data_IF_881595514182
#
_entry.id   IF_881595514182
#
_cell.length_a   1.000
_cell.length_b   1.000
_cell.length_c   1.000
_cell.angle_alpha   90.00
_cell.angle_beta   90.00
_cell.angle_gamma   90.00
#
_symmetry.space_group_name_H-M   'P 1'
#
loop_
_entity.id
_entity.type
_entity.pdbx_description
1 polymer ?
#
# COMPACT_ATOMS: atom_id res chain seq x y z
N UNK A 1 27.06 49.64 3.69
CA UNK A 1 27.44 48.73 4.38
C UNK A 1 27.23 47.04 3.64
N UNK A 2 27.76 46.84 2.65
CA UNK A 2 26.82 46.27 1.44
C UNK A 2 27.87 44.98 1.26
N UNK A 3 27.72 43.95 2.07
CA UNK A 3 28.90 42.72 1.49
C UNK A 3 29.34 41.51 1.92
N UNK A 4 27.92 40.80 2.42
CA UNK A 4 28.48 39.63 3.02
C UNK A 4 26.81 38.56 3.02
N UNK A 5 27.20 38.75 1.25
CA UNK A 5 25.94 37.87 0.75
C UNK A 5 27.13 36.65 0.53
N UNK A 6 26.59 35.05 0.49
CA UNK A 6 26.78 33.91 -0.23
C UNK A 6 28.15 33.11 0.25
N UNK A 7 27.53 32.66 1.36
CA UNK A 7 28.47 31.50 2.02
C UNK A 7 27.68 30.51 2.51
N UNK A 8 27.39 29.53 2.35
CA UNK A 8 26.97 28.12 3.39
C UNK A 8 25.36 28.02 3.33
N UNK A 9 24.37 28.67 2.18
CA UNK A 9 23.63 27.62 1.47
C UNK A 9 24.23 26.47 0.77
N UNK A 10 24.19 25.08 1.86
CA UNK A 10 24.66 23.77 1.06
C UNK A 10 25.22 22.50 2.37
N UNK A 11 24.71 22.66 3.60
CA UNK A 11 25.12 21.66 4.28
C UNK A 11 23.81 21.00 4.57
N UNK A 12 22.91 20.56 4.15
CA UNK A 12 22.06 19.46 4.06
C UNK A 12 22.04 18.12 3.16
N UNK A 13 22.92 17.37 2.95
CA UNK A 13 23.18 16.29 2.08
C UNK A 13 24.45 15.42 2.30
N UNK A 14 25.07 15.87 3.92
CA UNK A 14 25.68 14.68 4.50
C UNK A 14 25.66 13.44 5.45
N UNK A 15 24.62 13.42 6.11
CA UNK A 15 23.80 12.70 7.01
C UNK A 15 23.46 11.70 6.66
N UNK A 16 22.91 11.23 5.13
CA UNK A 16 21.94 10.13 4.91
C UNK A 16 23.25 8.90 4.42
N UNK A 17 24.51 8.82 5.01
CA UNK A 17 25.00 7.36 4.56
C UNK A 17 26.19 6.64 5.25
N UNK A 18 25.45 7.08 6.60
CA UNK A 18 26.07 5.81 7.63
C UNK A 18 25.25 5.26 8.51
N UNK A 19 25.49 3.88 8.02
CA UNK A 19 24.82 2.89 8.56
C UNK A 19 24.09 1.78 8.19
N UNK A 20 24.28 1.92 6.78
CA UNK A 20 23.78 0.72 5.94
C UNK A 20 25.07 -0.20 5.29
N UNK A 21 25.75 -0.39 5.97
CA UNK A 21 26.66 -1.67 5.48
C UNK A 21 27.45 -2.37 6.59
N UNK A 22 26.43 -3.26 6.98
CA UNK A 22 27.00 -4.81 7.42
C UNK A 22 26.06 -5.32 7.54
N UNK A 23 26.40 -7.14 6.73
CA UNK A 23 25.55 -8.46 6.75
C UNK A 23 25.46 -8.50 5.44
N UNK A 24 25.55 -8.59 4.30
CA UNK A 24 25.65 -9.73 3.24
C UNK A 24 26.47 -10.73 2.96
N UNK A 25 26.36 -12.01 3.90
CA UNK A 25 27.08 -13.11 3.65
C UNK A 25 26.35 -13.81 2.24
N UNK A 26 28.08 -13.45 1.42
CA UNK A 26 28.38 -14.09 0.42
C UNK A 26 27.91 -15.74 0.47
N UNK A 27 26.75 -16.58 -0.19
CA UNK A 27 26.96 -18.03 -0.21
C UNK A 27 26.92 -18.21 -1.90
N UNK A 28 28.45 -18.16 -2.74
CA UNK A 28 28.54 -18.41 -4.01
C UNK A 28 28.64 -20.16 -3.97
N UNK A 29 27.29 -20.70 -4.55
CA UNK A 29 27.54 -21.99 -5.10
C UNK A 29 26.82 -21.83 -6.20
N UNK A 30 28.04 -21.92 -6.92
CA UNK A 30 27.38 -22.18 -8.81
C UNK A 30 27.42 -23.55 -8.63
N UNK A 31 26.05 -23.95 -9.74
CA UNK A 31 25.64 -24.80 -10.57
C UNK A 31 25.12 -24.75 -11.58
N UNK A 32 25.81 -24.68 -12.94
CA UNK A 32 25.04 -24.57 -13.93
C UNK A 32 25.11 -26.15 -14.11
N UNK A 33 23.76 -26.54 -14.76
CA UNK A 33 23.42 -27.58 -15.22
C UNK A 33 22.25 -27.45 -16.09
N UNK A 34 21.54 -26.45 -17.27
CA UNK A 34 21.72 -27.57 -18.43
C UNK A 34 20.64 -28.24 -18.40
N UNK A 35 19.65 -28.21 -19.52
CA UNK A 35 18.65 -28.48 -20.37
C UNK A 35 17.65 -28.22 -20.78
N UNK A 36 17.18 -27.82 -22.12
CA UNK A 36 16.15 -27.23 -22.75
C UNK A 36 14.46 -27.75 -22.44
N UNK A 37 14.27 -27.26 -22.68
CA UNK A 37 12.45 -27.00 -22.62
C UNK A 37 11.87 -26.08 -23.67
N UNK A 38 12.07 -26.16 -24.81
CA UNK A 38 11.17 -25.24 -26.08
C UNK A 38 10.31 -26.49 -26.96
N UNK A 39 8.82 -26.47 -26.07
CA UNK A 39 8.43 -27.38 -27.04
C UNK A 39 6.42 -27.04 -26.01
N UNK A 40 5.91 -26.50 -27.41
CA UNK A 40 4.48 -25.96 -27.16
C UNK A 40 4.15 -25.07 -28.08
N UNK A 41 4.62 -25.42 -29.24
CA UNK A 41 3.05 -24.44 -30.30
C UNK A 41 1.69 -25.20 -30.70
N UNK A 42 0.82 -24.15 -30.34
CA UNK A 42 -0.45 -24.58 -30.59
C UNK A 42 -1.19 -22.86 -30.92
N UNK A 43 -1.48 -23.27 -32.64
CA UNK A 43 -2.43 -22.42 -33.34
C UNK A 43 -3.90 -22.69 -32.74
N UNK A 44 -4.06 -21.62 -32.28
CA UNK A 44 -5.72 -21.78 -32.29
C UNK A 44 -6.23 -19.96 -32.84
N UNK A 45 -6.88 -19.77 -33.58
CA UNK A 45 -8.14 -19.14 -34.16
C UNK A 45 -8.85 -19.60 -33.69
N UNK A 46 -9.40 -18.38 -32.68
CA UNK A 46 -10.14 -18.00 -32.09
C UNK A 46 -10.78 -16.74 -31.92
N UNK A 47 -11.63 -16.10 -32.59
CA UNK A 47 -12.01 -14.83 -32.57
C UNK A 47 -12.79 -14.99 -30.99
N UNK A 48 -12.66 -13.79 -30.84
CA UNK A 48 -13.01 -13.61 -29.18
C UNK A 48 -12.83 -12.57 -28.58
N UNK A 49 -13.16 -11.53 -29.06
CA UNK A 49 -13.42 -10.61 -28.16
C UNK A 49 -12.16 -9.20 -27.80
N UNK A 50 -12.08 -7.97 -27.89
CA UNK A 50 -11.46 -7.19 -27.49
C UNK A 50 -12.08 -7.05 -26.21
N UNK A 51 -11.08 -7.88 -25.24
CA UNK A 51 -10.80 -7.16 -24.11
C UNK A 51 -10.01 -6.19 -24.03
N UNK A 52 -10.51 -4.99 -24.52
CA UNK A 52 -10.53 -3.26 -23.62
C UNK A 52 -9.54 -3.71 -22.11
N UNK A 53 -8.13 -4.06 -22.39
CA UNK A 53 -8.15 -3.90 -20.93
C UNK A 53 -8.18 -2.22 -20.27
N UNK A 54 -9.54 -3.04 -19.18
CA UNK A 54 -9.89 -1.79 -18.47
C UNK A 54 -8.36 -0.96 -17.95
N UNK A 55 -7.51 -0.33 -18.56
CA UNK A 55 -6.25 0.37 -18.15
C UNK A 55 -6.91 1.62 -17.34
N UNK A 56 -6.84 1.99 -15.99
CA UNK A 56 -8.11 2.58 -15.30
C UNK A 56 -8.06 2.23 -14.09
N UNK A 57 -7.91 0.65 -13.77
CA UNK A 57 -7.95 0.28 -12.73
C UNK A 57 -6.77 0.24 -12.18
N UNK A 58 -6.43 1.27 -11.01
CA UNK A 58 -5.46 1.59 -10.03
C UNK A 58 -5.50 0.51 -8.81
N UNK A 59 -3.96 0.46 -8.24
CA UNK A 59 -3.76 -0.14 -6.53
C UNK A 59 -3.76 1.04 -5.89
N UNK A 60 -4.41 0.77 -4.31
CA UNK A 60 -3.85 1.76 -3.39
C UNK A 60 -3.39 0.72 -2.14
N UNK A 61 -3.31 1.01 -1.24
CA UNK A 61 -2.87 0.41 0.24
C UNK A 61 -3.19 1.23 0.83
N UNK A 62 -3.88 0.56 2.30
CA UNK A 62 -4.27 1.41 3.71
C UNK A 62 -3.92 0.63 4.74
N UNK A 63 -3.01 1.69 5.03
CA UNK A 63 -1.47 1.47 6.30
C UNK A 63 -2.38 2.52 7.71
N UNK A 64 -1.95 1.35 8.60
CA UNK A 64 -2.11 1.92 9.91
C UNK A 64 -0.76 0.48 10.09
N UNK A 65 0.42 -0.41 9.33
CA UNK A 65 0.66 -1.04 9.46
C UNK A 65 -0.47 -2.02 8.47
N UNK A 66 0.01 -2.66 7.00
CA UNK A 66 -0.89 -3.19 6.36
C UNK A 66 -1.94 -3.71 7.01
N UNK A 67 -3.39 -3.21 6.68
CA UNK A 67 -4.52 -3.95 7.33
C UNK A 67 -4.97 -4.87 6.06
N UNK A 68 -5.72 -5.73 6.71
CA UNK A 68 -6.23 -7.05 5.72
C UNK A 68 -7.86 -6.94 6.44
N UNK A 69 -8.31 -7.39 5.50
CA UNK A 69 -9.79 -7.88 5.91
C UNK A 69 -10.45 -6.36 5.82
N UNK A 70 -10.48 -5.15 5.32
CA UNK A 70 -11.42 -4.32 5.53
C UNK A 70 -12.29 -4.43 4.46
N UNK A 71 -13.46 -4.33 4.11
CA UNK A 71 -14.30 -4.15 3.26
C UNK A 71 -13.60 -2.69 2.46
N UNK A 72 -13.38 -2.71 0.75
CA UNK A 72 -13.96 -1.37 -0.06
C UNK A 72 -14.94 -1.27 -0.72
N UNK A 73 -15.58 -0.35 -1.00
CA UNK A 73 -16.48 0.24 -2.32
C UNK A 73 -15.79 1.39 -2.39
N UNK A 74 -16.36 1.68 -4.16
CA UNK A 74 -15.92 2.82 -4.85
C UNK A 74 -16.86 2.54 -5.71
N UNK A 75 -17.43 3.73 -6.64
CA UNK A 75 -18.27 3.78 -7.88
C UNK A 75 -18.38 2.45 -8.79
N UNK A 76 -17.03 1.96 -8.92
CA UNK A 76 -16.76 0.85 -9.98
C UNK A 76 -16.04 -0.46 -9.17
N UNK A 77 -15.17 -0.31 -8.23
CA UNK A 77 -14.77 -1.39 -7.19
C UNK A 77 -15.33 -1.48 -6.04
N UNK A 78 -15.52 -3.08 -5.63
CA UNK A 78 -15.26 -3.59 -4.27
C UNK A 78 -14.60 -4.77 -4.11
N UNK A 79 -14.31 -4.74 -2.85
CA UNK A 79 -13.62 -5.98 -2.52
C UNK A 79 -13.47 -6.02 -0.98
N UNK A 80 -12.48 -6.76 -0.84
CA UNK A 80 -11.58 -7.00 0.69
C UNK A 80 -9.86 -6.29 0.77
N UNK A 81 -9.33 -5.86 1.42
CA UNK A 81 -7.93 -5.21 1.38
C UNK A 81 -7.02 -6.71 1.45
N UNK A 82 -5.99 -7.29 1.12
CA UNK A 82 -5.40 -7.75 0.80
C UNK A 82 -4.06 -7.83 2.45
N UNK A 83 -3.30 -9.38 2.34
CA UNK A 83 -2.15 -9.38 3.38
C UNK A 83 -1.18 -7.67 2.92
N UNK A 84 -1.31 -7.07 2.26
CA UNK A 84 -0.59 -5.83 2.05
C UNK A 84 -1.59 -4.75 2.15
N UNK A 85 -2.81 -4.42 3.02
CA UNK A 85 -3.95 -3.94 2.38
C UNK A 85 -4.15 -3.54 1.06
N UNK A 86 -3.70 -3.57 0.14
CA UNK A 86 -4.02 -3.66 -1.39
C UNK A 86 -5.51 -3.56 -1.43
N UNK A 87 -6.12 -2.08 -2.16
CA UNK A 87 -7.38 -2.65 -2.66
C UNK A 87 -7.10 -1.75 -4.18
N UNK A 88 -8.51 -2.08 -4.89
CA UNK A 88 -8.49 -1.24 -6.07
C UNK A 88 -9.48 -0.23 -6.12
N UNK A 89 -8.87 1.15 -7.38
CA UNK A 89 -10.27 2.44 -7.31
C UNK A 89 -9.77 2.46 -8.62
N UNK A 90 -10.38 3.84 -8.73
CA UNK A 90 -10.18 4.33 -10.59
C UNK A 90 -10.01 5.61 -10.08
N UNK A 91 -9.07 6.36 -11.03
CA UNK A 91 -8.56 8.08 -10.66
C UNK A 91 -9.69 8.80 -10.41
N UNK A 92 -9.89 9.46 -9.29
CA UNK A 92 -11.11 10.27 -8.88
C UNK A 92 -12.52 9.64 -8.45
N UNK A 93 -12.65 8.62 -8.02
CA UNK A 93 -13.44 8.03 -7.03
C UNK A 93 -13.30 8.72 -5.79
N UNK A 94 -14.18 8.30 -4.87
CA UNK A 94 -14.54 8.16 -3.62
C UNK A 94 -13.92 6.36 -2.82
N UNK A 95 -13.44 6.35 -2.01
CA UNK A 95 -13.22 4.95 -1.53
C UNK A 95 -13.83 5.36 -0.52
N UNK A 96 -14.80 4.25 -0.19
CA UNK A 96 -15.89 3.61 1.46
C UNK A 96 -14.78 2.56 1.64
N UNK A 97 -14.54 2.88 3.26
CA UNK A 97 -13.61 1.70 3.84
C UNK A 97 -14.77 1.34 5.04
N UNK A 98 -14.44 -0.08 5.57
CA UNK A 98 -15.95 -0.44 6.33
C UNK A 98 -15.39 -1.71 7.00
N UNK A 99 -16.00 -2.14 8.20
CA UNK A 99 -15.72 -3.55 9.02
C UNK A 99 -16.69 -3.99 9.58
N UNK A 100 -17.19 -4.86 8.51
CA UNK A 100 -18.64 -5.92 8.52
C UNK A 100 -19.80 -4.73 8.35
N UNK A 101 -20.56 -4.04 9.29
CA UNK A 101 -21.50 -3.01 9.12
C UNK A 101 -21.40 -2.14 9.72
N UNK A 102 -19.66 -1.44 10.13
CA UNK A 102 -19.20 -0.27 10.74
C UNK A 102 -18.23 0.23 9.47
N UNK A 103 -18.92 1.41 9.30
CA UNK A 103 -18.00 2.36 8.26
C UNK A 103 -16.82 3.07 9.26
N UNK A 104 -15.88 2.77 8.45
CA UNK A 104 -14.69 3.40 8.83
C UNK A 104 -14.59 4.98 8.49
N UNK A 105 -14.91 5.24 7.14
CA UNK A 105 -15.02 6.57 6.84
C UNK A 105 -14.55 6.40 5.11
N UNK A 106 -15.03 7.74 4.69
CA UNK A 106 -14.82 7.94 3.16
C UNK A 106 -14.32 9.24 2.49
N UNK A 107 -13.29 8.53 1.41
CA UNK A 107 -12.44 9.66 1.31
C UNK A 107 -11.98 9.80 -0.66
N UNK A 108 -11.66 10.46 -1.28
CA UNK A 108 -11.28 10.63 -2.38
C UNK A 108 -9.48 9.32 -2.38
N UNK A 109 -10.11 8.42 -3.21
CA UNK A 109 -9.36 7.51 -3.53
C UNK A 109 -7.84 7.44 -3.82
N UNK A 110 -6.48 7.31 -3.46
CA UNK A 110 -5.64 7.53 -3.54
C UNK A 110 -4.01 6.49 -3.68
N UNK A 111 -3.46 6.63 -4.01
CA UNK A 111 -2.75 5.16 -3.91
C UNK A 111 -2.07 4.69 -2.41
N UNK A 112 -2.13 5.71 -1.72
CA UNK A 112 -1.84 5.39 -0.64
C UNK A 112 -2.96 5.93 0.82
N UNK A 113 -3.77 5.18 1.62
CA UNK A 113 -5.00 6.05 2.38
C UNK A 113 -4.36 5.25 4.03
N UNK A 114 -4.84 6.30 5.19
CA UNK A 114 -4.63 6.01 6.26
C UNK A 114 -6.10 6.61 7.02
N UNK A 115 -5.95 5.89 8.22
CA UNK A 115 -6.98 6.10 9.19
C UNK A 115 -6.92 7.72 9.03
N UNK A 116 -5.96 8.57 8.81
CA UNK A 116 -6.26 9.86 9.10
C UNK A 116 -7.12 10.18 8.25
N UNK A 117 -7.39 10.06 6.54
CA UNK A 117 -7.99 9.98 5.61
C UNK A 117 -9.07 10.46 5.82
N UNK A 118 -9.32 9.12 6.80
CA UNK A 118 -10.94 9.13 7.18
C UNK A 118 -11.84 9.61 7.98
N UNK A 119 -10.89 10.40 8.53
CA UNK A 119 -11.69 11.49 9.37
C UNK A 119 -11.72 12.93 9.02
N UNK A 120 -12.94 12.83 8.57
CA UNK A 120 -12.64 14.78 8.57
C UNK A 120 -12.03 15.40 9.62
N UNK A 121 -11.16 17.11 9.22
CA UNK A 121 -10.59 17.26 9.92
C UNK A 121 -9.62 17.43 10.82
N UNK A 122 -9.24 15.44 10.84
CA UNK A 122 -8.17 15.03 11.43
C UNK A 122 -6.67 15.52 10.59
N UNK A 123 -5.85 16.23 11.39
CA UNK A 123 -4.86 16.61 11.17
C UNK A 123 -3.33 15.43 11.39
N UNK A 124 -3.58 14.80 12.50
CA UNK A 124 -2.40 14.11 12.68
C UNK A 124 -3.45 12.73 13.10
N UNK A 125 -2.51 11.09 13.91
CA UNK A 125 -3.44 10.27 14.50
C UNK A 125 -3.50 10.98 15.96
N UNK A 126 -3.68 11.70 16.42
CA UNK A 126 -3.64 12.32 17.84
C UNK A 126 -5.21 12.43 18.19
N UNK A 127 -5.79 12.83 16.55
CA UNK A 127 -7.33 12.80 16.61
C UNK A 127 -8.05 12.24 17.41
N UNK A 128 -9.08 12.16 18.26
CA UNK A 128 -9.60 11.25 19.29
C UNK A 128 -10.01 9.85 18.35
N UNK A 129 -10.80 10.48 17.48
CA UNK A 129 -11.87 9.61 16.33
C UNK A 129 -10.64 8.70 15.62
N UNK A 130 -9.38 9.22 14.86
CA UNK A 130 -8.61 8.12 14.24
C UNK A 130 -8.05 7.55 15.57
N UNK A 131 -7.67 8.46 16.93
CA UNK A 131 -7.35 6.99 17.82
C UNK A 131 -7.98 5.68 17.95
N UNK A 132 -9.07 6.32 18.56
CA UNK A 132 -10.27 5.36 18.82
C UNK A 132 -10.46 4.27 17.73
N UNK A 133 -9.98 4.58 15.95
CA UNK A 133 -10.36 3.52 15.01
C UNK A 133 -8.97 2.62 15.05
N UNK A 134 -8.21 3.45 15.20
CA UNK A 134 -6.82 2.53 15.19
C UNK A 134 -6.82 0.97 16.62
N UNK A 135 -7.51 1.90 17.70
CA UNK A 135 -7.75 1.01 18.56
C UNK A 135 -8.54 -0.17 18.47
N UNK A 136 -9.48 0.91 17.96
CA UNK A 136 -10.70 -0.74 17.53
C UNK A 136 -9.73 -1.92 16.90
N UNK A 137 -9.26 -1.04 15.65
CA UNK A 137 -8.99 -2.11 14.37
C UNK A 137 -7.51 -3.22 14.91
N UNK A 138 -6.93 -2.69 16.38
CA UNK A 138 -5.84 -2.95 17.26
C UNK A 138 -6.17 -4.65 18.39
N UNK A 139 -7.78 -3.77 18.25
CA UNK A 139 -8.45 -5.17 19.26
C UNK A 139 -9.23 -6.00 18.87
N UNK A 140 -9.17 -5.93 17.08
CA UNK A 140 -9.84 -7.01 17.00
C UNK A 140 -8.62 -7.76 16.11
N UNK A 141 -7.59 -7.61 16.08
CA UNK A 141 -6.06 -8.26 15.38
C UNK A 141 -6.14 -9.83 15.73
N UNK A 142 -6.63 -10.58 14.62
CA UNK A 142 -6.78 -12.07 15.18
C UNK A 142 -6.14 -12.87 15.52
N UNK A 143 -4.41 -12.30 15.54
CA UNK A 143 -3.08 -12.55 16.03
C UNK A 143 -2.75 -11.99 16.98
N UNK A 144 -3.37 -11.02 17.56
CA UNK A 144 -2.86 -9.88 18.74
C UNK A 144 -1.20 -9.39 18.46
N UNK A 145 -0.46 -9.43 16.32
CA UNK A 145 0.54 -9.55 16.64
C UNK A 145 0.96 -8.25 15.21
N UNK A 146 1.04 -7.21 16.01
CA UNK A 146 1.38 -5.59 15.23
C UNK A 146 2.29 -5.74 14.33
N UNK A 147 2.97 -6.88 14.26
CA UNK A 147 5.05 -6.79 13.52
C UNK A 147 4.17 -7.37 12.30
N UNK A 148 3.08 -7.92 12.31
CA UNK A 148 2.67 -8.69 10.63
C UNK A 148 1.49 -8.04 10.51
N UNK A 149 1.24 -6.63 10.37
CA UNK A 149 0.09 -5.81 10.32
C UNK A 149 -1.18 -6.33 10.99
N UNK A 150 -2.02 -5.90 10.60
CA UNK A 150 -3.45 -5.93 11.50
C UNK A 150 -4.71 -6.85 10.89
N UNK A 151 -4.64 -8.27 10.65
CA UNK A 151 -5.71 -9.08 10.29
C UNK A 151 -7.00 -9.35 11.12
N UNK A 152 -8.11 -9.05 10.41
CA UNK A 152 -9.16 -8.57 10.61
C UNK A 152 -10.34 -9.88 10.48
N UNK A 153 -11.72 -10.17 11.10
CA UNK A 153 -12.13 -11.32 11.05
C UNK A 153 -13.37 -11.33 10.00
#
# INVERSE_FOLDING_TARGET
MKERSIVRKNRRFLIYEVSMKVMIPIFIVAVMIGLIGCGGSGGGDGGGLNSAAVSGVQDGVFVDSPVQGLHYETNTQSGTTDANGKFFYMEGETVTFSMGSLVLGEAMAAPVMTPIDMVPDATDETHPTVTNMIRFMQTLDEDNNLDNGIFLP
#
